data_IF_301202714427
#
_entry.id   IF_301202714427
#
_cell.length_a   1.000
_cell.length_b   1.000
_cell.length_c   1.000
_cell.angle_alpha   90.00
_cell.angle_beta   90.00
_cell.angle_gamma   90.00
#
_symmetry.space_group_name_H-M   'P 1'
#
loop_
_entity.id
_entity.type
_entity.pdbx_description
1 polymer ?
#
# COMPACT_ATOMS: atom_id res chain seq x y z
N UNK A 1 -33.40 2.34 0.93
CA UNK A 1 -32.65 1.44 0.94
C UNK A 1 -32.18 1.26 2.60
N UNK A 2 -32.46 -0.53 2.84
CA UNK A 2 -32.25 -0.66 4.30
C UNK A 2 -30.91 -0.13 4.65
N UNK A 3 -30.11 0.00 6.40
CA UNK A 3 -28.94 0.12 6.48
C UNK A 3 -28.29 -0.87 6.33
N UNK A 4 -28.76 -1.98 5.91
CA UNK A 4 -27.82 -3.25 5.65
C UNK A 4 -27.36 -3.32 4.34
N UNK A 5 -27.60 -2.32 3.10
CA UNK A 5 -27.51 -1.92 1.86
C UNK A 5 -26.32 -1.17 1.68
N UNK A 6 -26.30 -0.15 2.16
CA UNK A 6 -25.60 0.50 2.49
C UNK A 6 -24.03 0.21 2.69
N UNK A 7 -22.87 1.02 2.22
CA UNK A 7 -21.66 0.01 2.26
C UNK A 7 -20.90 1.25 2.76
N UNK A 8 -21.37 1.56 4.05
CA UNK A 8 -20.55 2.24 5.17
C UNK A 8 -19.73 1.88 6.61
N UNK A 9 -18.54 1.98 6.86
CA UNK A 9 -18.25 1.80 8.20
C UNK A 9 -18.70 2.90 9.12
N UNK A 10 -18.95 2.52 10.41
CA UNK A 10 -19.48 3.50 11.09
C UNK A 10 -17.72 4.35 11.73
N UNK A 11 -17.77 5.87 11.57
CA UNK A 11 -16.83 6.58 12.34
C UNK A 11 -16.59 6.52 13.81
N UNK A 12 -15.84 6.05 14.53
CA UNK A 12 -15.88 6.09 15.78
C UNK A 12 -15.18 7.41 16.87
N UNK A 13 -15.90 7.60 17.24
CA UNK A 13 -16.38 9.10 18.58
C UNK A 13 -14.95 8.72 19.69
N UNK A 14 -13.81 8.50 19.34
CA UNK A 14 -12.98 8.31 20.30
C UNK A 14 -11.23 8.04 19.35
N UNK A 15 -10.55 7.92 20.20
CA UNK A 15 -8.60 7.85 19.90
C UNK A 15 -8.69 7.68 18.54
N UNK A 16 -9.27 6.32 18.16
CA UNK A 16 -9.12 6.14 16.72
C UNK A 16 -9.06 6.76 15.69
N UNK A 17 -10.61 7.98 15.82
CA UNK A 17 -10.80 9.19 14.86
C UNK A 17 -9.53 9.82 14.99
N UNK A 18 -8.88 10.13 15.57
CA UNK A 18 -7.72 11.28 15.87
C UNK A 18 -6.20 10.03 15.76
N UNK A 19 -6.35 9.49 15.57
CA UNK A 19 -5.28 8.33 14.72
C UNK A 19 -5.48 7.98 13.41
N UNK A 20 -6.31 7.90 12.86
CA UNK A 20 -6.74 7.54 11.84
C UNK A 20 -6.94 9.58 10.72
N UNK A 21 -7.09 10.36 11.72
CA UNK A 21 -6.38 11.93 11.19
C UNK A 21 -4.99 11.85 11.13
N UNK A 22 -4.49 11.58 12.28
CA UNK A 22 -2.73 11.14 11.89
C UNK A 22 -2.39 10.34 10.92
N UNK A 23 -2.91 10.14 10.59
CA UNK A 23 -2.57 8.60 9.19
C UNK A 23 -3.02 9.21 7.89
N UNK A 24 -4.10 10.13 8.11
CA UNK A 24 -4.88 10.68 6.76
C UNK A 24 -3.73 12.13 6.73
N UNK A 25 -3.38 12.99 7.43
CA UNK A 25 -1.99 13.67 7.58
C UNK A 25 -0.79 13.33 6.85
N UNK A 26 -0.58 12.30 7.22
CA UNK A 26 0.83 11.77 6.72
C UNK A 26 0.45 11.69 4.86
N UNK A 27 -0.59 10.76 5.07
CA UNK A 27 -0.79 10.53 3.47
C UNK A 27 -0.74 11.99 2.46
N UNK A 28 -1.34 12.69 3.36
CA UNK A 28 -1.77 13.99 2.19
C UNK A 28 -0.17 14.70 2.38
N UNK A 29 0.49 14.63 3.23
CA UNK A 29 1.70 15.38 3.06
C UNK A 29 2.72 14.71 2.67
N UNK A 30 2.86 13.64 2.66
CA UNK A 30 3.53 12.54 1.54
C UNK A 30 3.27 13.00 0.07
N UNK A 31 1.93 12.73 0.04
CA UNK A 31 1.72 13.48 -1.87
C UNK A 31 1.77 14.72 -2.20
N UNK A 32 1.44 15.76 -1.23
CA UNK A 32 1.78 17.12 -1.23
C UNK A 32 3.82 17.30 -1.40
N UNK A 33 5.01 16.78 -0.33
CA UNK A 33 6.21 16.38 -1.22
C UNK A 33 6.26 15.85 -2.61
N UNK A 34 5.98 14.49 -2.45
CA UNK A 34 5.99 13.92 -3.91
C UNK A 34 5.73 14.62 -4.74
N UNK A 35 4.72 15.80 -4.64
CA UNK A 35 4.23 16.56 -5.70
C UNK A 35 5.40 17.64 -5.92
N UNK A 36 5.88 18.36 -4.81
CA UNK A 36 6.70 19.17 -4.81
C UNK A 36 8.67 18.11 -5.85
N UNK A 37 8.76 16.80 -5.37
CA UNK A 37 9.56 16.26 -6.17
C UNK A 37 9.17 16.09 -7.76
N UNK A 38 8.16 16.26 -7.93
CA UNK A 38 7.76 16.26 -9.23
C UNK A 38 7.75 17.48 -9.71
N UNK A 39 7.96 18.87 -9.61
CA UNK A 39 8.04 19.68 -10.06
C UNK A 39 10.26 19.78 -10.14
N UNK A 40 10.48 19.24 -9.57
CA UNK A 40 11.61 18.92 -9.67
C UNK A 40 12.54 18.38 -10.89
N UNK A 41 11.42 16.93 -10.87
CA UNK A 41 11.76 16.02 -12.23
C UNK A 41 11.38 16.38 -13.70
N UNK A 42 10.27 17.50 -13.37
CA UNK A 42 10.13 18.85 -14.57
C UNK A 42 11.18 19.26 -14.72
N UNK A 43 11.51 20.11 -14.63
CA UNK A 43 12.79 21.29 -13.92
C UNK A 43 14.47 20.33 -14.57
N UNK A 44 14.67 18.75 -13.98
CA UNK A 44 15.85 18.70 -14.31
C UNK A 44 15.53 18.04 -15.89
N UNK A 45 14.44 17.91 -16.94
CA UNK A 45 14.13 17.93 -17.83
C UNK A 45 14.10 18.92 -18.56
N UNK A 46 13.92 20.42 -18.75
CA UNK A 46 13.68 21.60 -19.40
C UNK A 46 15.33 22.04 -19.38
N UNK A 47 15.62 22.30 -20.87
CA UNK A 47 16.34 22.72 -21.75
C UNK A 47 17.25 23.62 -20.58
N UNK A 48 18.50 23.89 -20.70
CA UNK A 48 18.65 25.07 -20.03
C UNK A 48 18.93 24.97 -18.29
N UNK A 49 17.89 24.14 -17.85
CA UNK A 49 18.21 24.30 -16.07
C UNK A 49 19.40 23.20 -15.46
N UNK A 50 20.52 22.67 -17.19
CA UNK A 50 21.85 22.13 -16.29
C UNK A 50 22.72 23.14 -15.50
N UNK A 51 22.77 24.31 -15.83
CA UNK A 51 23.51 25.36 -15.22
C UNK A 51 22.98 25.69 -13.82
N UNK A 52 22.44 25.94 -13.50
CA UNK A 52 21.72 25.69 -12.47
C UNK A 52 21.58 24.75 -11.29
N UNK A 53 21.53 23.68 -11.71
CA UNK A 53 21.82 22.27 -10.69
C UNK A 53 22.53 21.34 -11.21
N UNK A 54 23.89 21.26 -10.26
CA UNK A 54 25.32 20.40 -10.95
C UNK A 54 25.17 19.45 -10.40
N UNK A 55 23.68 18.71 -9.91
CA UNK A 55 23.66 17.15 -9.37
C UNK A 55 23.69 16.26 -10.09
N UNK A 56 24.96 15.65 -10.04
CA UNK A 56 25.00 14.05 -11.00
C UNK A 56 23.41 13.29 -10.43
N UNK A 57 22.53 12.97 -11.82
CA UNK A 57 21.63 12.14 -11.74
C UNK A 57 20.58 12.27 -10.72
N UNK A 58 20.29 13.93 -10.21
CA UNK A 58 19.18 14.28 -9.67
C UNK A 58 17.60 14.08 -10.13
N UNK A 59 17.41 13.70 -11.31
CA UNK A 59 16.34 13.11 -11.63
C UNK A 59 15.62 11.96 -11.23
N UNK A 60 17.11 10.98 -10.91
CA UNK A 60 16.39 9.53 -10.84
C UNK A 60 16.10 9.32 -8.86
N UNK A 61 17.36 10.43 -8.71
CA UNK A 61 17.75 10.48 -7.19
C UNK A 61 15.70 11.01 -6.42
N UNK A 62 15.15 12.35 -7.23
CA UNK A 62 14.09 12.90 -7.03
C UNK A 62 12.95 11.99 -7.30
N UNK A 63 13.24 11.22 -8.40
CA UNK A 63 12.32 9.92 -8.98
C UNK A 63 12.06 8.75 -7.67
N UNK A 64 13.09 8.50 -7.26
CA UNK A 64 12.93 8.15 -5.97
C UNK A 64 12.13 8.24 -5.11
N UNK A 65 12.48 9.34 -4.09
CA UNK A 65 11.86 9.82 -3.48
C UNK A 65 10.65 10.17 -3.58
N UNK A 66 10.00 10.71 -5.27
CA UNK A 66 8.59 10.95 -5.73
C UNK A 66 7.74 9.45 -5.28
N UNK A 67 8.10 8.88 -6.23
CA UNK A 67 7.78 7.29 -6.17
C UNK A 67 7.35 6.65 -4.56
N UNK A 68 8.35 6.68 -3.89
CA UNK A 68 7.77 6.09 -2.77
C UNK A 68 6.83 7.05 -1.55
N UNK A 69 7.05 8.40 -1.74
CA UNK A 69 5.96 9.49 -1.06
C UNK A 69 4.40 9.05 -2.15
N UNK A 70 4.38 9.02 -3.22
CA UNK A 70 3.16 9.05 -3.65
C UNK A 70 2.76 7.41 -3.85
N UNK A 71 3.32 6.49 -3.90
CA UNK A 71 2.55 5.38 -3.90
C UNK A 71 2.74 4.67 -2.78
N UNK A 72 4.75 4.37 -2.05
CA UNK A 72 4.26 3.32 -1.08
C UNK A 72 3.85 3.94 0.14
N UNK A 73 4.10 5.12 0.98
CA UNK A 73 3.92 6.16 1.90
C UNK A 73 2.36 6.31 1.84
N UNK A 74 1.97 6.76 0.73
CA UNK A 74 0.60 7.27 0.50
C UNK A 74 -0.65 6.63 0.69
N UNK A 75 -0.40 5.37 0.09
CA UNK A 75 -1.28 3.90 0.13
C UNK A 75 -1.15 3.09 1.54
N UNK A 76 -0.32 3.16 1.98
CA UNK A 76 -0.11 2.33 3.05
C UNK A 76 -0.59 3.76 4.38
N UNK A 77 -0.05 4.99 4.35
CA UNK A 77 -0.62 6.03 5.12
C UNK A 77 -2.23 5.89 5.07
N UNK A 78 -3.14 5.67 3.92
CA UNK A 78 -4.59 5.44 3.33
C UNK A 78 -5.19 4.47 4.18
N UNK A 79 -4.10 3.27 4.05
CA UNK A 79 -4.78 1.70 4.59
C UNK A 79 -4.52 2.04 6.80
N UNK A 80 -3.44 2.88 7.15
CA UNK A 80 -3.85 3.67 8.35
C UNK A 80 -4.66 3.89 8.83
N UNK A 81 -5.34 4.87 7.71
CA UNK A 81 -6.64 5.34 7.67
C UNK A 81 -8.04 4.28 8.13
N UNK A 82 -7.83 3.43 7.35
CA UNK A 82 -9.10 2.67 7.48
C UNK A 82 -8.90 1.71 8.11
N UNK A 83 -7.98 0.96 8.51
CA UNK A 83 -7.45 0.03 9.64
C UNK A 83 -7.56 0.61 10.88
N UNK A 84 -7.16 1.73 11.41
CA UNK A 84 -7.59 2.44 12.69
C UNK A 84 -9.09 2.73 13.00
N UNK A 85 -10.21 2.89 11.82
CA UNK A 85 -11.73 3.30 12.05
C UNK A 85 -11.81 2.01 12.53
N UNK A 86 -11.43 0.98 11.42
CA UNK A 86 -12.30 -0.71 11.01
C UNK A 86 -11.58 -1.79 12.60
N UNK A 87 -11.15 -1.32 13.87
CA UNK A 87 -10.55 -1.81 14.76
C UNK A 87 -11.51 -1.26 15.68
N UNK A 88 -11.40 -1.90 17.04
CA UNK A 88 -11.86 -1.85 18.45
C UNK A 88 -10.84 -1.04 18.94
N UNK A 89 -11.36 -0.21 20.24
CA UNK A 89 -10.29 0.81 21.18
C UNK A 89 -9.22 -0.26 21.77
N UNK A 90 -8.63 -1.19 21.19
CA UNK A 90 -7.40 -2.02 22.04
C UNK A 90 -6.07 -1.06 21.58
N UNK A 91 -5.16 -1.25 22.38
CA UNK A 91 -3.54 -1.10 21.85
C UNK A 91 -3.47 0.33 21.67
N UNK A 92 -3.94 1.15 22.37
CA UNK A 92 -3.52 2.62 21.78
C UNK A 92 -2.00 3.06 21.97
N UNK A 93 -1.63 2.91 22.73
CA UNK A 93 -0.29 3.15 22.93
C UNK A 93 0.63 2.25 21.21
N UNK A 94 0.45 1.35 21.26
CA UNK A 94 1.15 0.48 19.59
C UNK A 94 0.16 1.23 18.40
N UNK A 95 -0.75 1.53 18.84
CA UNK A 95 -1.40 2.09 17.29
C UNK A 95 -0.64 4.05 17.10
N UNK A 96 -0.60 4.51 17.67
CA UNK A 96 0.35 6.01 18.33
C UNK A 96 1.56 5.28 18.12
N UNK A 97 2.49 4.52 18.18
CA UNK A 97 3.96 3.95 18.26
C UNK A 97 4.08 4.19 16.57
N UNK A 98 3.23 3.46 16.19
CA UNK A 98 2.94 2.68 14.59
C UNK A 98 3.22 3.89 13.97
N UNK A 99 1.81 5.44 14.01
CA UNK A 99 2.36 6.91 13.46
C UNK A 99 3.83 7.29 13.18
N UNK A 100 3.85 7.05 14.66
CA UNK A 100 5.18 8.08 14.97
C UNK A 100 6.28 7.69 14.55
N UNK A 101 6.42 6.19 14.12
CA UNK A 101 7.44 5.88 13.83
C UNK A 101 7.47 5.79 12.09
N UNK A 102 6.12 5.42 11.39
CA UNK A 102 5.86 5.54 9.79
C UNK A 102 6.30 7.24 9.57
N UNK A 103 6.04 8.40 10.80
CA UNK A 103 5.70 9.93 10.43
C UNK A 103 7.74 9.91 10.00
N UNK A 104 8.52 9.65 11.22
CA UNK A 104 10.03 9.41 11.48
C UNK A 104 10.74 9.06 9.75
N UNK A 105 10.14 7.60 9.90
CA UNK A 105 10.73 7.30 8.70
C UNK A 105 10.86 7.90 7.00
N UNK A 106 9.38 8.41 7.14
CA UNK A 106 8.76 9.40 6.12
C UNK A 106 9.96 10.84 5.85
N UNK A 107 9.86 11.32 6.99
CA UNK A 107 10.74 12.39 6.86
C UNK A 107 11.97 11.89 6.59
N UNK A 108 12.67 11.12 7.15
CA UNK A 108 14.00 10.62 6.73
C UNK A 108 14.34 10.29 5.59
N UNK A 109 13.63 9.62 4.92
CA UNK A 109 13.27 8.72 2.99
C UNK A 109 13.13 10.62 2.44
N UNK A 110 12.39 11.38 2.95
CA UNK A 110 12.32 12.62 2.24
C UNK A 110 13.32 13.36 1.73
N UNK A 111 14.54 13.27 3.39
CA UNK A 111 15.28 14.02 3.43
C UNK A 111 16.80 12.99 3.15
N UNK A 112 16.84 11.91 2.73
CA UNK A 112 17.49 11.12 2.23
C UNK A 112 18.88 11.44 1.29
N UNK A 113 17.65 12.33 0.32
CA UNK A 113 18.68 12.79 -1.25
C UNK A 113 19.81 14.02 -0.81
N UNK A 114 19.41 14.57 0.80
CA UNK A 114 20.61 15.97 0.75
C UNK A 114 21.62 15.39 1.90
N UNK A 115 21.52 13.72 2.35
CA UNK A 115 23.25 13.45 2.90
C UNK A 115 23.84 12.85 2.19
N UNK A 116 24.61 12.74 1.23
CA UNK A 116 25.37 12.29 0.41
C UNK A 116 24.65 11.49 -0.75
N UNK A 117 26.02 10.69 -1.39
CA UNK A 117 25.56 10.30 -2.53
C UNK A 117 24.87 9.11 -2.37
N UNK A 118 23.52 9.64 -3.17
CA UNK A 118 22.28 8.16 -3.08
C UNK A 118 22.28 7.77 -4.97
N UNK A 119 23.46 6.76 -4.84
CA UNK A 119 23.22 6.56 -6.13
C UNK A 119 21.74 5.69 -6.14
N UNK A 120 21.11 6.33 -7.37
CA UNK A 120 19.53 6.09 -7.35
C UNK A 120 19.40 4.21 -8.21
N UNK A 121 18.55 3.22 -7.17
CA UNK A 121 18.52 2.17 -7.63
C UNK A 121 17.01 2.19 -8.05
N UNK A 122 17.21 2.12 -9.41
CA UNK A 122 14.96 1.60 -10.00
C UNK A 122 14.88 0.48 -9.87
N UNK A 123 13.39 0.39 -9.07
CA UNK A 123 12.82 -0.95 -9.27
C UNK A 123 11.56 -0.96 -9.83
N UNK A 124 10.87 -2.57 -10.36
CA UNK A 124 9.54 -2.12 -10.43
C UNK A 124 8.73 -1.85 -9.45
N UNK A 125 9.25 -2.30 -8.31
CA UNK A 125 8.24 -1.60 -7.27
C UNK A 125 8.47 -0.55 -6.09
N UNK A 126 9.71 -1.00 -5.69
CA UNK A 126 10.50 0.30 -4.45
C UNK A 126 11.63 0.49 -4.68
N UNK A 127 11.84 1.67 -5.59
CA UNK A 127 13.12 1.91 -6.09
C UNK A 127 13.89 2.51 -4.64
N UNK A 128 15.30 2.62 -4.51
CA UNK A 128 16.18 3.16 -3.72
C UNK A 128 17.38 3.46 -3.87
N UNK A 129 17.35 4.67 -2.72
CA UNK A 129 18.53 5.27 -2.99
C UNK A 129 19.18 4.47 -1.85
N UNK A 130 20.88 4.43 -3.00
CA UNK A 130 21.77 3.14 -1.97
C UNK A 130 22.43 4.56 -0.91
N UNK A 131 22.02 4.99 0.33
CA UNK A 131 22.40 5.32 1.37
C UNK A 131 21.77 4.98 2.51
N UNK A 132 22.65 5.08 3.63
CA UNK A 132 22.22 4.40 5.10
C UNK A 132 20.95 6.17 5.42
N UNK A 133 20.48 7.17 4.97
CA UNK A 133 19.92 7.50 5.60
C UNK A 133 18.70 7.11 4.84
N UNK A 134 18.26 6.76 3.76
CA UNK A 134 17.51 6.13 2.87
C UNK A 134 17.11 4.79 3.60
N UNK A 135 18.04 4.20 3.73
CA UNK A 135 18.11 1.96 4.47
C UNK A 135 17.23 2.99 5.70
N UNK A 136 17.66 3.92 6.66
CA UNK A 136 17.02 3.65 8.11
C UNK A 136 15.81 4.64 7.98
N UNK A 137 15.48 5.48 6.54
CA UNK A 137 13.90 5.88 6.84
C UNK A 137 13.21 4.71 6.55
N UNK A 138 13.42 3.86 5.54
CA UNK A 138 12.68 3.01 4.64
C UNK A 138 12.52 2.17 6.10
N UNK A 139 13.53 1.58 7.00
CA UNK A 139 13.29 0.50 8.06
C UNK A 139 12.06 0.79 9.03
N UNK A 140 12.38 2.16 9.31
CA UNK A 140 11.48 3.25 10.20
C UNK A 140 10.55 3.41 9.64
N UNK A 141 10.02 3.79 8.55
CA UNK A 141 8.39 3.81 8.12
C UNK A 141 7.72 2.03 8.36
N UNK A 142 8.42 0.87 7.77
CA UNK A 142 7.89 -0.28 7.58
C UNK A 142 7.91 -0.95 9.27
N UNK A 143 8.82 -0.62 10.33
CA UNK A 143 8.54 -0.45 11.76
C UNK A 143 7.04 -0.11 11.70
N UNK A 144 6.63 0.76 11.26
CA UNK A 144 6.03 2.14 11.47
C UNK A 144 4.39 1.24 11.25
N UNK A 145 4.39 1.00 10.04
CA UNK A 145 3.67 0.00 9.29
C UNK A 145 3.08 -1.91 9.61
N UNK A 146 4.34 -2.61 10.21
CA UNK A 146 4.17 -3.73 10.80
C UNK A 146 3.65 -2.91 12.01
N UNK A 147 3.71 -2.28 13.06
CA UNK A 147 2.94 -2.00 14.37
C UNK A 147 1.76 -1.97 14.16
N UNK A 148 1.04 -0.85 13.30
CA UNK A 148 0.03 -0.51 12.29
C UNK A 148 -0.96 -1.54 12.55
N UNK A 149 -0.17 -2.43 11.32
CA UNK A 149 -0.70 -4.38 11.15
C UNK A 149 -0.87 -4.76 12.58
N UNK A 150 0.26 -5.26 13.27
CA UNK A 150 -0.33 -5.68 14.27
C UNK A 150 -1.41 -5.35 15.10
N UNK A 151 -1.17 -3.91 15.63
CA UNK A 151 -2.48 -3.90 16.59
C UNK A 151 -3.88 -3.78 15.66
N UNK A 152 -4.12 -3.50 14.18
CA UNK A 152 -4.98 -3.47 13.66
C UNK A 152 -5.96 -4.99 13.10
N UNK A 153 -5.18 -5.93 13.24
CA UNK A 153 -5.22 -7.44 13.68
C UNK A 153 -5.47 -8.10 14.75
N UNK A 154 -4.95 -7.56 15.88
CA UNK A 154 -5.36 -7.70 17.10
C UNK A 154 -6.65 -7.71 17.50
N UNK A 155 -6.88 -5.93 17.11
CA UNK A 155 -8.19 -5.11 17.54
C UNK A 155 -9.13 -5.56 16.55
N UNK A 156 -9.20 -6.65 15.89
CA UNK A 156 -10.18 -6.42 14.60
C UNK A 156 -11.13 -6.01 15.29
N UNK A 157 -12.26 -5.57 14.07
CA UNK A 157 -14.09 -5.94 14.25
C UNK A 157 -14.14 -6.88 13.46
N UNK A 158 -15.13 -7.79 13.87
CA UNK A 158 -15.97 -9.09 13.47
C UNK A 158 -16.59 -8.70 12.37
N UNK A 159 -16.97 -9.84 11.36
CA UNK A 159 -17.52 -9.48 9.77
C UNK A 159 -19.05 -9.08 9.95
N UNK A 160 -19.07 -10.22 11.18
CA UNK A 160 -20.76 -9.91 12.26
C UNK A 160 -20.81 -11.40 11.18
N UNK A 161 -22.59 -11.80 11.62
CA UNK A 161 -22.49 -13.67 11.21
C UNK A 161 -23.86 -13.36 10.30
N UNK A 162 -24.46 -11.66 10.06
CA UNK A 162 -25.25 -12.05 8.39
C UNK A 162 -23.92 -11.32 7.39
N UNK A 163 -24.55 -11.57 6.11
CA UNK A 163 -23.72 -10.84 5.06
C UNK A 163 -24.43 -9.94 4.69
N UNK A 164 -23.89 -8.23 5.72
CA UNK A 164 -24.13 -7.13 5.32
C UNK A 164 -23.09 -6.45 4.59
N UNK A 165 -23.71 -4.84 3.80
CA UNK A 165 -23.05 -4.45 3.24
C UNK A 165 -21.65 -3.89 3.76
N UNK A 166 -21.52 -3.11 5.56
CA UNK A 166 -20.79 -2.65 6.34
C UNK A 166 -19.78 -4.40 6.56
N UNK A 167 -20.44 -5.82 6.77
CA UNK A 167 -19.55 -6.77 7.13
C UNK A 167 -18.78 -7.11 5.74
N UNK A 168 -19.00 -6.77 4.43
CA UNK A 168 -18.84 -6.92 3.24
C UNK A 168 -17.61 -5.81 3.10
N UNK A 169 -17.51 -4.72 3.54
CA UNK A 169 -16.36 -3.66 3.97
C UNK A 169 -15.09 -4.29 4.95
N UNK A 170 -15.71 -4.65 6.10
CA UNK A 170 -15.06 -5.00 7.14
C UNK A 170 -14.22 -6.56 6.42
N UNK A 171 -15.07 -7.17 5.47
CA UNK A 171 -14.05 -8.42 5.05
C UNK A 171 -13.07 -8.13 3.97
N UNK A 172 -13.34 -6.88 3.09
CA UNK A 172 -11.97 -6.21 2.32
C UNK A 172 -11.15 -5.71 2.90
N UNK A 173 -11.28 -4.60 4.26
CA UNK A 173 -9.85 -4.62 5.12
C UNK A 173 -9.27 -5.75 5.82
N UNK A 174 -10.08 -6.53 5.97
CA UNK A 174 -9.41 -7.64 6.64
C UNK A 174 -8.44 -8.39 5.52
N UNK A 175 -9.35 -8.18 4.49
CA UNK A 175 -8.34 -8.91 3.16
C UNK A 175 -6.83 -8.25 3.42
N UNK A 176 -7.17 -6.38 3.26
CA UNK A 176 -6.16 -5.65 3.10
C UNK A 176 -4.68 -6.05 3.81
N UNK A 177 -5.39 -6.06 5.37
CA UNK A 177 -4.43 -6.33 6.60
C UNK A 177 -4.17 -8.09 6.30
N UNK A 178 -4.11 -8.87 5.72
CA UNK A 178 -4.12 -10.24 5.10
C UNK A 178 -2.97 -10.27 3.82
N UNK A 179 -3.19 -9.70 3.00
CA UNK A 179 -2.25 -9.17 1.91
C UNK A 179 -0.94 -8.24 2.19
N UNK A 180 -1.23 -7.51 2.92
CA UNK A 180 0.14 -6.43 3.77
C UNK A 180 0.93 -7.44 4.40
N UNK A 181 0.34 -8.96 5.38
CA UNK A 181 1.23 -9.48 5.99
C UNK A 181 2.06 -10.53 5.22
N UNK A 182 1.26 -10.86 4.30
CA UNK A 182 1.83 -11.85 3.49
C UNK A 182 2.88 -10.87 2.53
N UNK A 183 2.64 -9.81 1.80
CA UNK A 183 3.51 -8.86 1.29
C UNK A 183 5.16 -8.64 2.50
N UNK A 184 4.87 -8.59 3.35
CA UNK A 184 5.79 -8.68 4.60
C UNK A 184 6.45 -9.37 4.68
N UNK A 185 5.72 -11.20 4.81
CA UNK A 185 6.58 -11.86 4.89
C UNK A 185 6.88 -12.45 3.50
N UNK A 186 6.82 -12.08 2.15
CA UNK A 186 7.07 -12.22 0.67
C UNK A 186 8.31 -11.42 0.72
N UNK A 187 8.48 -10.33 1.21
CA UNK A 187 9.94 -9.34 1.19
C UNK A 187 11.34 -10.11 2.32
N UNK A 188 10.83 -10.62 3.52
CA UNK A 188 11.59 -11.22 4.36
C UNK A 188 12.08 -12.67 3.69
N UNK A 189 11.18 -13.24 3.01
CA UNK A 189 11.62 -14.65 2.27
C UNK A 189 12.51 -14.38 1.20
N UNK A 190 11.95 -13.25 0.33
CA UNK A 190 13.10 -13.05 -0.86
C UNK A 190 14.52 -12.27 -0.14
N UNK A 191 14.74 -11.51 1.19
CA UNK A 191 15.78 -10.97 1.80
C UNK A 191 16.61 -12.55 2.19
N UNK A 192 16.46 -13.50 2.62
CA UNK A 192 16.76 -15.02 3.09
C UNK A 192 17.11 -15.76 1.90
N UNK A 193 16.45 -15.43 0.78
CA UNK A 193 16.65 -16.39 -0.31
C UNK A 193 17.71 -16.14 -1.30
N UNK A 194 17.65 -14.64 -2.08
CA UNK A 194 18.53 -14.16 -2.26
C UNK A 194 19.96 -14.19 -1.77
N UNK A 195 21.04 -15.06 -3.23
CA UNK A 195 22.17 -14.83 -3.29
C UNK A 195 23.14 -14.04 -2.93
N UNK A 196 24.14 -14.06 -2.19
CA UNK A 196 25.36 -13.05 -1.87
C UNK A 196 25.67 -12.35 -2.84
N UNK A 197 25.67 -12.84 -4.16
CA UNK A 197 26.61 -12.58 -5.55
C UNK A 197 25.42 -11.50 -5.88
N UNK A 198 24.29 -11.48 -5.91
CA UNK A 198 23.40 -10.36 -6.29
C UNK A 198 23.61 -9.07 -5.28
N UNK A 199 23.87 -7.80 -6.08
CA UNK A 199 24.23 -6.79 -5.87
C UNK A 199 23.49 -5.30 -6.63
N UNK A 200 23.34 -3.94 -5.80
CA UNK A 200 22.86 -2.91 -6.36
C UNK A 200 21.06 -3.48 -7.04
N UNK A 201 21.04 -3.17 -8.26
CA UNK A 201 19.92 -3.13 -9.58
C UNK A 201 18.99 -4.65 -8.85
N UNK A 202 20.23 -5.37 -9.32
CA UNK A 202 19.47 -6.47 -9.15
C UNK A 202 18.72 -6.94 -7.89
N UNK A 203 19.80 -6.91 -7.04
CA UNK A 203 19.41 -7.18 -5.81
C UNK A 203 18.13 -6.80 -5.04
N UNK A 204 17.72 -5.75 -5.29
CA UNK A 204 16.37 -4.76 -5.19
C UNK A 204 15.71 -5.18 -6.21
N UNK A 205 15.79 -5.69 -6.93
CA UNK A 205 14.59 -6.54 -8.07
C UNK A 205 14.14 -7.44 -7.77
N UNK A 206 15.00 -8.27 -7.18
CA UNK A 206 14.60 -9.55 -6.54
C UNK A 206 14.04 -9.50 -4.95
N UNK A 207 14.73 -8.59 -4.61
CA UNK A 207 14.20 -8.28 -3.52
C UNK A 207 12.20 -7.98 -3.09
N UNK A 208 11.76 -7.06 -3.88
CA UNK A 208 10.86 -6.46 -4.04
C UNK A 208 9.90 -6.82 -4.98
N UNK A 209 10.36 -7.93 -5.62
CA UNK A 209 9.69 -8.47 -6.55
C UNK A 209 8.16 -8.86 -6.00
N UNK A 210 8.32 -10.02 -5.12
CA UNK A 210 7.42 -10.87 -5.15
C UNK A 210 6.42 -10.35 -3.96
N UNK A 211 6.98 -9.68 -2.56
CA UNK A 211 6.72 -8.48 -1.79
C UNK A 211 5.67 -7.57 -2.38
N UNK A 212 6.21 -6.74 -3.52
CA UNK A 212 5.47 -5.93 -4.24
C UNK A 212 4.43 -6.21 -5.14
N UNK A 213 4.46 -7.39 -6.00
CA UNK A 213 3.17 -7.98 -6.30
C UNK A 213 1.99 -7.95 -5.64
N UNK A 214 2.43 -8.55 -4.16
CA UNK A 214 1.14 -8.71 -3.12
C UNK A 214 0.53 -7.24 -2.57
N UNK A 215 1.95 -6.58 -1.97
CA UNK A 215 1.41 -5.28 -1.94
C UNK A 215 0.25 -4.64 -3.56
N UNK A 216 0.52 -4.49 -4.50
CA UNK A 216 -0.52 -3.87 -5.55
C UNK A 216 -1.55 -4.61 -4.92
N UNK A 217 -1.77 -5.61 -4.56
CA UNK A 217 -3.34 -6.62 -4.43
C UNK A 217 -3.90 -5.88 -2.78
N UNK A 218 -3.13 -5.15 -1.89
CA UNK A 218 -3.39 -4.54 -0.91
C UNK A 218 -3.85 -3.34 -1.04
N UNK A 219 -3.24 -2.58 -2.16
CA UNK A 219 -3.88 -1.14 -2.38
C UNK A 219 -5.39 -1.86 -3.05
N UNK A 220 -5.17 -2.35 -4.32
CA UNK A 220 -6.54 -2.37 -5.25
C UNK A 220 -7.45 -2.69 -4.39
N UNK A 221 -7.31 -4.01 -3.13
CA UNK A 221 -8.45 -4.23 -2.35
C UNK A 221 -8.87 -2.49 -1.51
N UNK A 222 -7.82 -2.05 -0.78
CA UNK A 222 -8.07 -0.65 -0.17
C UNK A 222 -8.87 0.12 -1.02
N UNK A 223 -8.70 0.10 -2.34
CA UNK A 223 -9.34 1.46 -3.50
C UNK A 223 -10.44 0.67 -3.88
N UNK A 224 -10.70 -0.67 -3.94
CA UNK A 224 -12.14 -1.18 -3.96
C UNK A 224 -13.26 -1.16 -3.18
N UNK A 225 -12.68 -1.06 -1.54
CA UNK A 225 -12.96 -0.78 -0.04
C UNK A 225 -13.79 0.90 -0.26
N UNK A 226 -12.36 1.51 -0.85
CA UNK A 226 -13.03 3.21 -0.55
C UNK A 226 -13.60 3.46 -1.55
N UNK A 227 -13.79 3.32 -2.88
CA UNK A 227 -14.92 3.49 -3.81
C UNK A 227 -15.97 2.78 -3.64
N UNK A 228 -16.41 1.93 -3.13
CA UNK A 228 -17.62 1.67 -2.40
C UNK A 228 -18.32 2.37 -1.41
N UNK A 229 -17.28 2.54 -0.16
CA UNK A 229 -17.49 3.62 0.81
C UNK A 229 -17.90 4.90 0.30
N UNK A 230 -16.92 5.87 -0.45
CA UNK A 230 -17.40 7.05 -0.99
C UNK A 230 -18.99 7.13 -2.33
N UNK A 231 -18.92 6.29 -2.68
CA UNK A 231 -19.88 5.73 -3.58
C UNK A 231 -21.40 6.23 -3.01
N UNK A 232 -21.25 4.97 -1.45
CA UNK A 232 -22.21 4.98 -0.76
C UNK A 232 -22.41 6.44 0.08
N UNK A 233 -21.14 7.05 0.68
CA UNK A 233 -21.28 8.26 1.30
C UNK A 233 -22.15 9.29 0.44
N UNK A 234 -21.81 9.49 -0.84
CA UNK A 234 -22.28 10.28 -2.03
C UNK A 234 -23.77 9.61 -2.20
N UNK A 235 -24.06 8.92 -1.66
CA UNK A 235 -26.09 8.16 -1.86
C UNK A 235 -26.17 8.02 -2.88
N UNK A 236 -24.90 7.30 -3.87
CA UNK A 236 -25.21 6.21 -4.72
C UNK A 236 -25.71 4.92 -4.99
N UNK A 237 -26.68 4.61 -5.44
CA UNK A 237 -27.51 3.45 -5.58
C UNK A 237 -26.26 2.69 -5.95
N UNK A 238 -25.72 1.69 -5.78
CA UNK A 238 -24.75 0.62 -6.51
C UNK A 238 -26.14 -0.75 -6.53
N UNK A 239 -26.01 -1.17 -8.05
CA UNK A 239 -26.58 -1.95 -8.09
C UNK A 239 -26.01 -3.72 -7.90
N UNK A 240 -25.19 -3.75 -7.01
CA UNK A 240 -24.31 -4.99 -6.24
C UNK A 240 -24.50 -5.50 -5.07
N UNK A 241 -24.77 -6.31 -4.47
CA UNK A 241 -25.16 -7.18 -3.89
C UNK A 241 -24.00 -7.53 -2.49
N UNK A 242 -24.44 -6.97 -1.31
CA UNK A 242 -23.10 -7.69 -0.21
C UNK A 242 -22.21 -9.23 -0.35
N UNK A 243 -23.08 -10.52 -1.27
CA UNK A 243 -22.87 -11.09 -1.45
C UNK A 243 -21.73 -11.27 -2.72
N UNK A 244 -22.21 -10.47 -3.84
CA UNK A 244 -20.89 -10.60 -4.59
C UNK A 244 -19.68 -9.75 -4.53
N UNK A 245 -20.25 -8.51 -3.62
CA UNK A 245 -19.13 -7.73 -2.91
C UNK A 245 -17.72 -8.53 -2.36
N UNK A 246 -18.40 -9.54 -1.31
CA UNK A 246 -17.55 -10.46 -0.57
C UNK A 246 -16.84 -11.67 -1.65
N UNK A 247 -17.22 -11.98 -2.54
CA UNK A 247 -16.91 -12.93 -3.47
C UNK A 247 -15.76 -12.56 -3.99
N UNK A 248 -16.09 -10.92 -4.48
CA UNK A 248 -14.97 -10.36 -5.26
C UNK A 248 -13.74 -9.94 -4.31
N UNK A 249 -13.82 -9.92 -3.06
CA UNK A 249 -12.43 -9.79 -2.16
C UNK A 249 -12.34 -10.77 -1.80
N UNK A 250 -13.10 -11.98 -1.66
CA UNK A 250 -12.30 -13.19 -1.35
C UNK A 250 -11.61 -13.97 -2.58
N UNK A 251 -11.81 -13.68 -3.59
CA UNK A 251 -11.35 -13.87 -5.04
C UNK A 251 -9.73 -12.83 -5.27
N UNK A 252 -9.87 -11.83 -4.68
CA UNK A 252 -8.47 -11.26 -4.40
C UNK A 252 -7.82 -11.45 -3.53
N UNK A 253 -8.30 -12.28 -2.40
CA UNK A 253 -7.93 -12.59 -1.70
C UNK A 253 -6.63 -14.02 -1.67
N UNK A 254 -8.03 -14.55 -2.03
CA UNK A 254 -7.55 -16.46 -2.73
C UNK A 254 -6.03 -16.14 -3.88
N UNK A 255 -5.75 -15.04 -4.54
CA UNK A 255 -4.56 -14.66 -5.51
C UNK A 255 -3.50 -14.13 -4.37
N UNK A 256 -3.74 -13.42 -3.61
CA UNK A 256 -2.83 -13.59 -2.73
C UNK A 256 -2.07 -14.40 -1.98
N UNK A 257 -2.86 -15.59 -1.72
CA UNK A 257 -2.61 -16.80 -0.95
C UNK A 257 -2.09 -17.83 -2.50
N UNK A 258 -1.77 -17.46 -3.38
CA UNK A 258 -0.88 -18.49 -4.24
C UNK A 258 0.61 -17.90 -4.03
N UNK A 259 1.14 -16.61 -3.35
CA UNK A 259 2.24 -16.08 -3.15
C UNK A 259 3.05 -17.31 -2.54
N UNK A 260 2.78 -17.66 -1.50
CA UNK A 260 3.61 -18.74 -0.12
C UNK A 260 3.83 -20.00 -1.48
N UNK A 261 2.95 -20.40 -2.14
CA UNK A 261 3.02 -21.62 -3.30
C UNK A 261 4.30 -21.46 -4.20
N UNK A 262 4.09 -20.04 -4.92
CA UNK A 262 5.10 -19.50 -5.63
C UNK A 262 6.23 -19.63 -5.49
N UNK A 263 7.10 -18.88 -4.13
CA UNK A 263 8.23 -19.16 -2.95
C UNK A 263 8.42 -20.12 -2.86
N UNK A 264 7.30 -21.55 -2.21
CA UNK A 264 7.79 -22.11 -2.28
C UNK A 264 8.22 -23.52 -2.91
N UNK A 265 7.82 -22.91 -4.39
CA UNK A 265 8.17 -23.96 -5.83
C UNK A 265 9.38 -23.48 -6.32
N UNK A 266 9.49 -22.53 -6.10
CA UNK A 266 10.23 -21.79 -7.65
C UNK A 266 11.38 -20.43 -6.61
N UNK A 267 13.03 -20.60 -6.72
CA UNK A 267 13.53 -20.02 -6.49
C UNK A 267 13.93 -18.79 -6.99
N UNK A 268 13.74 -17.86 -5.78
CA UNK A 268 13.76 -16.44 -6.16
C UNK A 268 13.92 -15.59 -7.38
N UNK A 269 15.79 -16.40 -7.74
CA UNK A 269 16.46 -15.85 -8.89
C UNK A 269 15.81 -16.72 -10.33
N UNK A 270 14.61 -17.30 -10.39
CA UNK A 270 14.26 -17.84 -11.05
C UNK A 270 13.30 -17.42 -12.35
N UNK A 271 12.98 -18.06 -13.78
CA UNK A 271 12.62 -17.21 -14.24
C UNK A 271 10.70 -17.59 -14.12
N UNK A 272 10.54 -18.69 -13.80
CA UNK A 272 9.23 -19.12 -13.46
C UNK A 272 8.78 -18.26 -12.26
N UNK A 273 9.63 -18.14 -10.99
CA UNK A 273 9.16 -17.06 -9.95
C UNK A 273 8.70 -15.89 -10.43
N UNK A 274 9.77 -15.44 -11.50
CA UNK A 274 9.24 -13.94 -12.59
C UNK A 274 8.12 -13.91 -12.44
N UNK A 275 7.90 -14.60 -13.67
CA UNK A 275 6.94 -14.87 -14.38
C UNK A 275 5.36 -15.30 -13.77
N UNK A 276 5.41 -16.11 -13.00
CA UNK A 276 4.27 -16.55 -11.82
C UNK A 276 3.55 -15.69 -11.14
N UNK A 277 4.51 -14.71 -10.85
CA UNK A 277 4.05 -12.99 -9.95
C UNK A 277 3.33 -12.69 -11.23
N UNK A 278 3.84 -12.27 -12.26
CA UNK A 278 3.43 -11.51 -13.11
C UNK A 278 1.78 -12.02 -13.37
N UNK A 279 1.63 -13.06 -13.81
CA UNK A 279 0.23 -14.42 -13.72
C UNK A 279 -0.41 -13.85 -13.10
N UNK A 280 -0.13 -13.61 -11.49
CA UNK A 280 -0.82 -13.26 -10.68
C UNK A 280 -1.31 -12.42 -10.45
N UNK A 281 -0.63 -11.27 -10.88
CA UNK A 281 -1.06 -9.51 -11.17
C UNK A 281 -1.91 -9.28 -12.18
N UNK A 282 -1.64 -10.31 -13.53
CA UNK A 282 -2.54 -10.34 -14.99
C UNK A 282 -3.85 -10.82 -14.74
N UNK A 283 -4.25 -12.13 -13.94
CA UNK A 283 -5.31 -12.27 -14.24
C UNK A 283 -5.96 -12.47 -12.40
N UNK A 284 -5.14 -12.37 -11.42
CA UNK A 284 -5.77 -11.73 -9.92
C UNK A 284 -6.30 -10.41 -9.64
N UNK A 285 -5.46 -9.73 -10.47
CA UNK A 285 -5.77 -8.19 -9.63
C UNK A 285 -7.18 -7.32 -10.54
N UNK A 286 -7.19 -8.39 -11.34
CA UNK A 286 -8.44 -7.41 -12.89
C UNK A 286 -10.22 -7.66 -12.14
N UNK A 287 -9.87 -9.22 -11.38
CA UNK A 287 -11.74 -9.89 -11.65
C UNK A 287 -12.34 -8.85 -10.90
N UNK A 288 -11.84 -8.13 -9.59
CA UNK A 288 -12.31 -8.43 -8.16
C UNK A 288 -12.88 -6.38 -8.75
N UNK A 289 -11.57 -5.61 -9.41
CA UNK A 289 -12.17 -4.31 -10.11
C UNK A 289 -13.22 -3.63 -10.87
N UNK A 290 -13.02 -4.68 -12.04
CA UNK A 290 -13.74 -4.62 -13.14
C UNK A 290 -15.10 -4.42 -12.46
N UNK A 291 -15.87 -5.30 -12.47
CA UNK A 291 -17.54 -5.83 -11.83
C UNK A 291 -17.76 -4.54 -11.29
N UNK A 292 -17.18 -4.46 -10.04
CA UNK A 292 -17.05 -3.03 -9.00
C UNK A 292 -17.07 -1.57 -9.80
N UNK A 293 -16.31 -1.25 -10.80
CA UNK A 293 -16.10 -0.14 -11.18
C UNK A 293 -17.23 0.13 -12.11
N UNK A 294 -17.60 -0.57 -13.02
CA UNK A 294 -19.19 -1.06 -13.72
C UNK A 294 -20.42 -0.60 -12.60
N UNK A 295 -20.40 -1.37 -11.64
CA UNK A 295 -21.37 -1.31 -10.72
C UNK A 295 -21.58 0.07 -10.04
N UNK A 296 -20.44 0.88 -9.56
CA UNK A 296 -20.29 2.08 -9.28
C UNK A 296 -20.82 3.40 -10.39
N UNK A 297 -20.52 2.93 -12.06
CA UNK A 297 -20.76 3.94 -13.17
C UNK A 297 -22.01 3.67 -13.46
N UNK A 298 -22.11 2.45 -13.04
CA UNK A 298 -24.47 2.44 -13.28
C UNK A 298 -24.54 3.07 -12.97
N UNK A 299 -24.72 2.51 -11.25
CA UNK A 299 -24.90 3.92 -10.49
C UNK A 299 -24.84 5.34 -10.49
N UNK A 300 -23.70 5.88 -10.54
CA UNK A 300 -23.82 7.22 -10.92
C UNK A 300 -24.33 7.87 -11.79
N UNK A 301 -24.21 6.94 -12.81
CA UNK A 301 -25.60 7.13 -13.92
C UNK A 301 -27.22 7.10 -14.63
N UNK A 302 -27.44 6.32 -13.23
CA UNK A 302 -28.67 6.28 -12.82
C UNK A 302 -29.56 6.51 -11.52
#
# INVERSE_FOLDING_TARGET
MSANERYILPVPDDWRQQLAIGWLWLGVSALLASGVFSVLLVLSRTPYSEHFFPWIDFFHTALVVHVDLSVLVWFLAFSGVLWSLNSTPKFRLLGWSGLVAAIAGTIIIMLSPFTGDGNPLMSNYIPVLENTAFTVGMTGFVIGIILLLARSMTAINRVGQYISAEGALRFGLNATMVSALIALLAFAWSYLAIPDSYMGKAYYELLFWGGGHILQFTYTLLMLVGWLWLASASDVRLPISPRVVLVLFAFGLFAVFLAPLIYYSYAVTSSEHIKLFTWLMRYGGSLASLPLSLAILYGLFS
#
